data_IF_801444464212
#
_entry.id   IF_801444464212
#
_cell.length_a   1.000
_cell.length_b   1.000
_cell.length_c   1.000
_cell.angle_alpha   90.00
_cell.angle_beta   90.00
_cell.angle_gamma   90.00
#
_symmetry.space_group_name_H-M   'P 1'
#
loop_
_entity.id
_entity.type
_entity.pdbx_description
1 polymer ?
#
# COMPACT_ATOMS: atom_id res chain seq x y z
N UNK A 1 38.29 -11.88 13.67
CA UNK A 1 38.21 -11.24 12.46
C UNK A 1 38.83 -9.71 12.74
N UNK A 2 39.23 -8.80 11.28
CA UNK A 2 39.16 -7.72 11.57
C UNK A 2 38.56 -6.82 10.68
N UNK A 3 38.50 -5.36 11.21
CA UNK A 3 37.45 -4.25 10.87
C UNK A 3 37.83 -4.12 9.72
N UNK A 4 36.87 -3.63 8.38
CA UNK A 4 37.14 -3.59 7.04
C UNK A 4 37.68 -2.19 6.46
N UNK A 5 37.13 -1.46 7.62
CA UNK A 5 38.17 0.22 7.64
C UNK A 5 39.24 0.33 8.02
N UNK A 6 39.57 0.26 9.29
CA UNK A 6 41.35 0.23 10.23
C UNK A 6 41.36 -1.13 10.05
N UNK A 7 41.23 -2.16 9.86
CA UNK A 7 42.17 -3.46 10.01
C UNK A 7 42.19 -3.64 11.45
N UNK A 8 41.77 -3.31 12.59
CA UNK A 8 41.76 -3.38 14.20
C UNK A 8 40.60 -4.82 14.35
N UNK A 9 41.25 -5.33 15.24
CA UNK A 9 40.50 -5.82 16.48
C UNK A 9 40.61 -6.15 17.65
N UNK A 10 38.85 -6.36 18.27
CA UNK A 10 38.32 -6.89 18.09
C UNK A 10 37.23 -6.47 16.97
N UNK A 11 36.82 -7.75 15.59
CA UNK A 11 35.41 -6.92 15.15
C UNK A 11 34.34 -8.12 14.91
N UNK A 12 33.38 -7.29 14.62
CA UNK A 12 31.64 -8.00 14.71
C UNK A 12 31.67 -8.21 13.23
N UNK A 13 30.97 -9.24 12.70
CA UNK A 13 30.57 -9.28 11.42
C UNK A 13 28.92 -8.64 10.78
N UNK A 14 28.25 -7.59 10.90
CA UNK A 14 27.11 -7.11 10.86
C UNK A 14 27.35 -6.12 9.65
N UNK A 15 25.85 -4.96 9.49
CA UNK A 15 25.38 -4.21 8.62
C UNK A 15 24.66 -3.29 9.23
N UNK A 16 25.18 -2.01 8.90
CA UNK A 16 23.95 -0.86 8.82
C UNK A 16 23.48 -0.54 7.65
N UNK A 17 22.38 0.27 7.98
CA UNK A 17 21.45 0.66 7.09
C UNK A 17 21.24 1.47 7.12
N UNK A 18 21.25 2.29 6.43
CA UNK A 18 20.21 3.59 5.74
C UNK A 18 18.94 3.81 4.96
N UNK A 19 18.05 4.49 5.43
CA UNK A 19 16.63 4.71 4.84
C UNK A 19 16.78 6.12 4.13
N UNK A 20 16.96 6.24 2.83
CA UNK A 20 16.54 7.20 2.02
C UNK A 20 15.29 7.60 1.57
N UNK A 21 14.31 7.86 2.19
CA UNK A 21 12.84 7.81 1.55
C UNK A 21 12.79 9.56 0.75
N UNK A 22 12.93 9.63 -0.62
CA UNK A 22 12.29 10.74 -1.59
C UNK A 22 11.05 10.25 -1.71
N UNK A 23 10.37 11.67 -2.00
CA UNK A 23 9.03 11.12 -1.91
C UNK A 23 8.24 9.84 -3.04
N UNK A 24 9.49 10.33 -4.11
CA UNK A 24 9.07 9.32 -5.36
C UNK A 24 10.22 8.03 -4.99
N UNK A 25 11.22 7.97 -4.45
CA UNK A 25 12.27 7.19 -4.94
C UNK A 25 12.74 6.26 -3.76
N UNK A 26 12.61 5.03 -3.22
CA UNK A 26 13.35 4.90 -1.82
C UNK A 26 14.47 4.04 -2.33
N UNK A 27 15.30 5.08 -1.38
CA UNK A 27 16.81 4.01 -1.83
C UNK A 27 17.25 3.59 -0.30
N UNK A 28 17.32 2.22 -0.42
CA UNK A 28 18.06 1.37 0.89
C UNK A 28 19.78 1.56 0.44
N UNK A 29 20.15 2.42 1.61
CA UNK A 29 21.72 2.06 1.41
C UNK A 29 22.34 1.30 2.75
N UNK A 30 22.81 0.27 2.28
CA UNK A 30 23.68 -0.87 3.10
C UNK A 30 25.52 -0.17 3.20
N UNK A 31 25.95 -0.97 4.53
CA UNK A 31 26.99 -0.39 5.00
C UNK A 31 27.63 -1.60 5.45
N UNK A 32 28.25 -2.60 4.79
CA UNK A 32 28.70 -3.80 5.39
C UNK A 32 29.63 -3.45 5.41
N UNK A 33 29.49 -4.51 6.94
CA UNK A 33 30.96 -4.73 7.95
C UNK A 33 31.79 -5.81 7.46
N UNK A 34 33.07 -6.51 7.97
CA UNK A 34 32.94 -6.61 9.95
C UNK A 34 33.52 -5.27 10.42
N UNK A 35 33.34 -4.76 11.64
CA UNK A 35 33.03 -3.67 12.14
C UNK A 35 34.08 -3.65 13.18
N UNK A 36 35.45 -2.88 14.18
CA UNK A 36 35.62 -2.58 15.30
C UNK A 36 34.45 -2.12 15.84
N UNK A 37 34.87 -1.88 17.28
CA UNK A 37 33.93 -0.75 18.15
C UNK A 37 34.05 0.78 17.55
N UNK A 38 34.77 1.32 17.41
CA UNK A 38 35.26 2.61 17.33
C UNK A 38 34.51 2.90 15.62
N UNK A 39 35.01 2.24 14.25
CA UNK A 39 34.49 2.80 13.27
C UNK A 39 32.64 1.84 13.07
N UNK A 40 32.29 1.03 14.27
CA UNK A 40 30.71 0.47 14.04
C UNK A 40 30.12 1.56 14.47
N UNK A 41 30.42 2.29 15.72
CA UNK A 41 29.63 3.43 15.96
C UNK A 41 29.79 4.94 15.60
N UNK A 42 30.97 5.03 14.59
CA UNK A 42 31.10 5.81 13.73
C UNK A 42 29.89 6.08 12.60
N UNK A 43 29.95 4.45 12.06
CA UNK A 43 29.08 3.67 10.64
C UNK A 43 27.61 4.24 11.35
N UNK A 44 27.01 3.62 12.46
CA UNK A 44 25.97 3.63 12.82
C UNK A 44 25.55 5.21 13.18
N UNK A 45 26.27 6.23 14.04
CA UNK A 45 25.97 7.54 14.12
C UNK A 45 25.56 8.29 12.54
N UNK A 46 26.16 8.15 11.32
CA UNK A 46 26.36 8.30 10.05
C UNK A 46 24.90 7.78 9.92
N UNK A 47 24.85 6.82 9.03
CA UNK A 47 23.48 5.67 8.79
C UNK A 47 22.55 6.04 9.20
N UNK A 48 21.94 6.19 10.85
CA UNK A 48 21.15 6.61 11.66
C UNK A 48 20.50 7.67 11.40
N UNK A 49 21.68 8.66 11.47
CA UNK A 49 21.45 10.31 11.06
C UNK A 49 20.80 10.72 9.94
N UNK A 50 21.22 9.83 8.81
CA UNK A 50 21.02 10.35 7.70
C UNK A 50 19.53 9.52 7.69
N UNK A 51 19.31 8.63 8.32
CA UNK A 51 17.89 8.07 8.07
C UNK A 51 16.96 8.66 8.79
N UNK A 52 17.14 9.70 9.87
CA UNK A 52 16.82 10.68 10.80
C UNK A 52 16.03 11.50 10.13
N UNK A 53 16.81 12.20 8.98
CA UNK A 53 16.62 13.60 8.91
C UNK A 53 15.76 12.86 7.06
N UNK A 54 16.21 11.86 6.31
CA UNK A 54 15.67 11.43 5.16
C UNK A 54 14.61 10.08 5.23
N UNK A 55 14.30 9.83 5.86
CA UNK A 55 13.44 8.62 6.17
C UNK A 55 11.83 8.87 6.39
N UNK A 56 11.56 10.26 6.25
CA UNK A 56 9.74 10.71 7.07
C UNK A 56 9.63 10.98 5.77
N UNK A 57 9.38 11.41 4.70
CA UNK A 57 9.15 11.59 3.57
C UNK A 57 8.09 11.04 2.63
N UNK A 58 7.74 9.96 2.70
CA UNK A 58 6.78 9.06 2.63
C UNK A 58 5.81 8.28 3.57
N UNK A 59 4.69 7.68 3.47
CA UNK A 59 3.63 7.25 4.77
C UNK A 59 4.33 6.02 4.86
N UNK A 60 4.39 4.88 3.76
CA UNK A 60 5.41 3.57 3.93
C UNK A 60 6.45 4.09 4.53
N UNK A 61 6.97 4.48 3.86
CA UNK A 61 8.78 5.07 4.66
C UNK A 61 8.71 5.30 6.35
N UNK A 62 7.61 6.56 6.91
CA UNK A 62 7.49 6.95 7.85
C UNK A 62 6.71 5.84 8.74
N UNK A 63 6.23 4.89 8.47
CA UNK A 63 5.39 4.11 9.42
C UNK A 63 5.93 2.42 9.76
N UNK A 64 6.60 2.14 8.89
CA UNK A 64 7.23 0.70 8.68
C UNK A 64 8.56 1.05 7.99
N UNK A 65 8.94 1.34 7.02
CA UNK A 65 10.42 1.07 6.88
C UNK A 65 11.60 1.74 7.31
N UNK A 66 11.28 2.63 7.95
CA UNK A 66 12.62 3.46 8.52
C UNK A 66 12.75 2.93 10.14
N UNK A 67 11.40 3.34 10.83
CA UNK A 67 11.10 2.88 11.94
C UNK A 67 11.73 1.03 12.33
N UNK A 68 11.34 0.15 11.30
CA UNK A 68 12.46 -1.27 11.21
C UNK A 68 13.79 -1.01 10.89
N UNK A 69 14.65 0.29 10.24
CA UNK A 69 16.15 0.42 9.92
C UNK A 69 16.76 1.15 11.20
N UNK A 70 15.97 1.70 11.96
CA UNK A 70 16.14 2.83 13.06
C UNK A 70 16.39 1.33 14.02
N UNK A 71 15.49 0.42 14.32
CA UNK A 71 15.60 -0.51 15.02
C UNK A 71 15.96 -1.79 15.22
N UNK A 72 17.04 -2.13 13.72
CA UNK A 72 18.45 -3.13 13.46
C UNK A 72 19.01 -2.22 13.42
N UNK A 73 19.05 -1.05 13.09
CA UNK A 73 20.86 -0.48 13.53
C UNK A 73 21.04 0.13 14.97
N UNK A 74 19.62 0.26 15.72
CA UNK A 74 20.09 0.38 17.24
C UNK A 74 20.50 -1.09 17.77
N UNK A 75 20.01 -2.12 17.64
CA UNK A 75 20.46 -3.71 17.88
C UNK A 75 21.69 -3.96 17.12
N UNK A 76 22.02 -3.38 16.45
CA UNK A 76 23.40 -3.71 15.95
C UNK A 76 24.31 -2.65 16.29
N UNK A 77 23.80 -1.31 16.81
CA UNK A 77 24.78 -0.17 18.18
C UNK A 77 25.05 -0.85 19.20
N UNK A 78 23.89 -1.69 19.75
CA UNK A 78 24.29 -2.54 21.05
C UNK A 78 25.49 -3.51 21.01
N UNK A 79 25.74 -4.57 19.87
CA UNK A 79 26.43 -5.40 19.53
C UNK A 79 27.43 -4.74 19.69
N UNK A 80 27.97 -4.04 18.69
CA UNK A 80 29.21 -3.05 18.67
C UNK A 80 29.81 -2.45 19.66
N UNK A 81 28.98 -2.17 21.12
CA UNK A 81 29.04 -1.21 22.10
C UNK A 81 29.73 -2.44 22.85
N UNK A 82 29.29 -3.66 22.53
CA UNK A 82 29.71 -4.51 23.84
C UNK A 82 31.76 -5.20 23.55
N UNK A 83 31.77 -4.38 22.69
CA UNK A 83 33.26 -4.70 21.95
C UNK A 83 34.07 -3.95 22.48
N UNK A 84 35.10 -4.54 23.02
CA UNK A 84 36.57 -3.97 23.49
C UNK A 84 37.18 -2.80 22.85
N UNK A 85 37.49 -1.61 23.44
CA UNK A 85 38.65 -0.91 21.99
C UNK A 85 39.55 -1.67 21.42
N UNK A 86 39.86 -1.60 20.33
CA UNK A 86 40.40 -1.53 19.19
C UNK A 86 41.98 -2.10 19.35
N UNK A 87 42.42 -2.87 19.28
CA UNK A 87 43.87 -2.74 19.57
C UNK A 87 44.85 -2.16 18.94
N UNK A 88 45.80 -0.94 19.22
CA UNK A 88 46.67 -0.17 18.69
C UNK A 88 47.80 -1.46 17.61
N UNK A 89 48.07 -0.84 16.55
CA UNK A 89 48.55 -1.55 15.34
C UNK A 89 48.01 -2.15 14.07
N UNK A 90 47.35 -1.74 13.74
CA UNK A 90 46.07 -1.84 12.69
C UNK A 90 46.67 -1.38 11.41
N UNK A 91 46.40 -1.49 10.30
CA UNK A 91 46.86 -1.00 9.22
C UNK A 91 46.71 0.61 9.21
N UNK A 92 45.28 0.83 9.58
CA UNK A 92 44.72 2.39 9.86
C UNK A 92 44.23 2.90 11.14
N UNK A 93 43.94 4.33 11.06
CA UNK A 93 43.50 4.46 12.48
C UNK A 93 41.44 4.18 12.77
N UNK A 94 41.22 3.58 13.55
CA UNK A 94 39.58 3.68 13.67
C UNK A 94 38.91 4.96 13.52
N UNK A 95 37.74 4.83 12.41
CA UNK A 95 37.14 5.99 12.49
C UNK A 95 36.77 6.97 13.55
N UNK A 96 36.87 8.03 13.71
CA UNK A 96 36.26 8.84 15.16
C UNK A 96 34.93 8.98 15.42
N UNK A 97 34.00 8.15 15.84
CA UNK A 97 32.97 8.03 16.18
C UNK A 97 32.20 9.89 16.81
N UNK A 98 33.21 11.20 16.82
CA UNK A 98 32.99 12.01 17.40
C UNK A 98 31.47 12.23 17.91
N UNK A 99 30.68 13.28 18.24
CA UNK A 99 29.70 13.73 18.58
C UNK A 99 28.73 12.24 18.86
N UNK A 100 27.88 12.09 20.36
CA UNK A 100 26.91 11.14 20.43
C UNK A 100 25.53 11.71 19.23
N UNK A 101 24.58 11.06 18.72
CA UNK A 101 23.34 11.42 18.18
C UNK A 101 22.57 12.24 18.42
N UNK A 102 22.16 12.46 19.83
CA UNK A 102 21.86 13.83 20.57
C UNK A 102 22.20 14.82 20.67
N UNK A 103 23.36 14.64 19.93
CA UNK A 103 24.28 16.16 19.90
C UNK A 103 24.44 17.03 18.69
N UNK A 104 23.97 16.32 17.62
CA UNK A 104 24.08 16.23 16.20
C UNK A 104 22.88 16.73 16.09
N UNK A 105 22.64 17.87 15.03
CA UNK A 105 21.65 18.41 13.92
C UNK A 105 20.34 17.41 13.77
N UNK A 106 20.92 16.28 12.76
CA UNK A 106 20.24 15.02 12.76
C UNK A 106 19.22 14.80 13.34
N UNK A 107 19.66 15.23 14.71
CA UNK A 107 17.92 14.30 15.91
C UNK A 107 17.38 15.41 15.79
N UNK A 108 17.18 16.65 15.03
CA UNK A 108 16.23 17.40 14.83
C UNK A 108 14.98 16.52 13.95
N UNK A 109 15.29 15.19 13.09
CA UNK A 109 14.80 14.73 12.59
C UNK A 109 13.95 14.03 12.95
N UNK A 110 14.15 13.25 14.06
CA UNK A 110 13.25 12.65 14.80
C UNK A 110 12.21 13.74 15.46
N UNK A 111 12.18 14.59 15.41
CA UNK A 111 10.87 15.48 15.83
C UNK A 111 9.56 15.42 14.86
N UNK A 112 9.82 15.07 13.86
CA UNK A 112 9.04 15.08 12.54
C UNK A 112 8.00 14.08 12.78
N UNK A 113 8.21 13.14 13.20
CA UNK A 113 7.07 11.97 13.70
C UNK A 113 6.34 12.46 14.52
N UNK A 114 7.11 12.44 15.90
CA UNK A 114 6.72 13.22 16.60
C UNK A 114 5.84 14.39 16.76
N UNK A 115 5.75 15.22 15.93
CA UNK A 115 5.02 16.36 15.59
C UNK A 115 3.88 15.76 15.23
N UNK A 116 4.03 15.05 13.69
CA UNK A 116 2.83 14.54 13.23
C UNK A 116 1.99 13.89 13.87
N UNK A 117 2.61 13.03 15.10
CA UNK A 117 1.83 12.09 15.75
C UNK A 117 0.83 13.45 16.72
N UNK A 118 1.82 14.38 17.07
CA UNK A 118 0.72 15.20 18.01
C UNK A 118 -0.05 15.78 17.63
N UNK A 119 0.11 16.32 16.17
CA UNK A 119 -1.23 17.30 15.19
C UNK A 119 -2.43 16.13 14.87
N UNK A 120 -1.89 14.96 14.82
CA UNK A 120 -3.22 13.82 14.72
C UNK A 120 -3.94 13.68 15.71
N UNK A 121 -3.36 13.72 16.79
CA UNK A 121 -3.85 13.40 18.17
C UNK A 121 -4.68 14.64 18.31
N UNK A 122 -4.02 16.15 18.48
CA UNK A 122 -4.45 17.07 18.78
C UNK A 122 -6.20 17.20 18.03
N UNK A 123 -5.77 17.20 15.96
CA UNK A 123 -7.29 17.16 15.41
C UNK A 123 -7.98 16.21 15.99
N UNK A 124 -8.04 14.89 16.41
CA UNK A 124 -8.82 14.37 16.82
C UNK A 124 -9.51 14.10 18.46
N UNK A 125 -8.86 14.93 19.31
CA UNK A 125 -9.57 15.98 20.18
C UNK A 125 -10.08 17.26 19.81
N UNK A 126 -9.60 17.38 18.58
CA UNK A 126 -10.94 18.55 18.71
C UNK A 126 -11.78 18.26 17.46
N UNK A 127 -12.23 16.80 16.86
CA UNK A 127 -12.91 16.30 16.15
C UNK A 127 -14.84 16.60 16.76
N UNK A 128 -15.08 17.71 17.11
CA UNK A 128 -16.46 17.84 17.27
C UNK A 128 -17.67 16.31 16.53
N UNK A 129 -18.01 15.90 17.63
CA UNK A 129 -19.14 14.68 17.11
C UNK A 129 -20.45 15.25 15.97
N UNK A 130 -19.91 14.71 14.63
CA UNK A 130 -21.38 14.69 13.57
C UNK A 130 -22.04 13.24 13.81
N UNK A 131 -22.44 13.12 14.71
CA UNK A 131 -23.55 12.10 14.71
C UNK A 131 -24.86 12.79 13.75
N UNK A 132 -24.78 12.04 12.70
CA UNK A 132 -26.35 12.17 11.67
C UNK A 132 -26.68 11.27 11.98
N UNK A 133 -27.95 11.29 12.48
CA UNK A 133 -29.15 10.11 12.81
C UNK A 133 -30.40 10.73 11.44
N UNK A 134 -30.31 10.10 10.59
CA UNK A 134 -31.38 10.35 9.72
C UNK A 134 -31.92 8.99 9.07
N UNK A 135 -33.19 9.21 10.28
CA UNK A 135 -34.25 8.19 10.30
C UNK A 135 -35.19 8.72 8.57
N UNK A 136 -34.77 7.38 7.89
CA UNK A 136 -35.98 7.58 6.54
C UNK A 136 -37.15 7.22 6.84
N UNK A 137 -38.55 7.84 6.23
CA UNK A 137 -39.44 7.22 5.87
C UNK A 137 -40.14 6.35 4.94
N UNK A 138 -40.74 5.10 5.47
CA UNK A 138 -41.27 4.50 4.30
C UNK A 138 -42.33 5.09 3.38
N UNK A 139 -42.39 4.75 1.78
CA UNK A 139 -42.96 5.32 0.75
C UNK A 139 -42.77 4.19 -0.20
N UNK A 140 -44.63 3.65 -0.05
CA UNK A 140 -44.95 2.67 -1.04
C UNK A 140 -45.59 3.14 -2.01
N UNK A 141 -45.39 3.07 -3.13
CA UNK A 141 -46.49 3.75 -4.14
C UNK A 141 -47.52 2.36 -5.11
N UNK A 142 -48.92 2.67 -4.98
CA UNK A 142 -49.25 1.31 -5.37
C UNK A 142 -50.06 1.59 -7.00
N UNK A 143 -49.87 0.00 -7.70
CA UNK A 143 -51.09 0.01 -8.38
C UNK A 143 -51.16 -0.43 -10.13
N UNK A 144 -51.22 -1.17 -10.74
CA UNK A 144 -51.66 -1.29 -11.85
C UNK A 144 -51.74 -0.26 -12.92
N UNK A 145 -50.79 -0.82 -14.35
CA UNK A 145 -51.39 -0.95 -15.40
C UNK A 145 -51.44 -2.42 -16.35
N UNK A 146 -52.71 -1.96 -16.94
CA UNK A 146 -52.83 -2.99 -17.98
C UNK A 146 -52.33 -3.25 -19.47
N UNK A 147 -51.38 -4.34 -19.67
CA UNK A 147 -51.48 -4.72 -21.16
C UNK A 147 -52.22 -5.22 -22.10
N UNK A 148 -52.11 -4.26 -23.53
CA UNK A 148 -52.65 -4.79 -24.42
C UNK A 148 -52.22 -6.03 -25.30
N UNK A 149 -52.89 -6.73 -25.85
CA UNK A 149 -52.45 -8.31 -26.38
C UNK A 149 -52.09 -7.62 -27.68
N UNK A 150 -50.73 -8.49 -28.35
CA UNK A 150 -49.80 -8.68 -29.58
C UNK A 150 -50.10 -9.83 -30.10
N UNK A 151 -50.48 -10.21 -31.49
CA UNK A 151 -50.70 -11.68 -31.38
C UNK A 151 -49.25 -12.48 -31.99
N UNK A 152 -49.79 -13.65 -31.85
CA UNK A 152 -48.61 -14.76 -31.61
C UNK A 152 -47.90 -14.83 -33.21
N UNK A 153 -46.65 -15.20 -32.74
CA UNK A 153 -45.42 -15.84 -34.04
C UNK A 153 -44.86 -17.24 -33.79
N UNK A 154 -44.60 -17.47 -34.32
CA UNK A 154 -44.06 -18.99 -34.56
C UNK A 154 -43.28 -19.52 -33.79
N UNK A 155 -43.05 -20.30 -33.09
CA UNK A 155 -42.78 -21.04 -31.83
C UNK A 155 -41.20 -21.65 -32.82
N UNK A 156 -39.86 -20.60 -32.74
CA UNK A 156 -38.66 -21.13 -32.96
C UNK A 156 -38.08 -21.91 -31.75
N UNK A 157 -37.26 -22.98 -31.80
CA UNK A 157 -36.91 -23.97 -30.83
C UNK A 157 -36.22 -23.43 -29.70
N UNK A 158 -36.60 -24.16 -28.77
CA UNK A 158 -35.39 -24.21 -27.36
C UNK A 158 -34.60 -24.77 -27.99
N UNK A 159 -33.82 -23.68 -27.21
CA UNK A 159 -32.20 -23.62 -26.78
C UNK A 159 -32.07 -24.01 -25.53
N UNK A 160 -31.31 -24.69 -25.42
CA UNK A 160 -31.21 -25.15 -23.50
C UNK A 160 -29.85 -24.10 -23.63
N UNK A 161 -30.21 -22.79 -23.17
CA UNK A 161 -28.63 -21.73 -23.01
C UNK A 161 -29.44 -21.93 -21.50
N UNK A 162 -28.99 -22.78 -20.11
CA UNK A 162 -27.90 -22.18 -19.39
C UNK A 162 -27.15 -20.94 -19.46
N UNK A 163 -27.49 -20.01 -19.03
CA UNK A 163 -26.31 -19.24 -19.05
C UNK A 163 -25.50 -19.72 -18.31
N UNK A 164 -23.86 -19.71 -18.58
CA UNK A 164 -23.13 -20.08 -18.05
C UNK A 164 -22.72 -18.94 -17.01
N UNK A 165 -23.11 -18.90 -16.08
CA UNK A 165 -22.66 -17.97 -14.85
C UNK A 165 -21.31 -17.75 -14.92
N UNK A 166 -21.15 -16.52 -15.61
CA UNK A 166 -20.22 -15.41 -15.91
C UNK A 166 -20.23 -14.70 -14.87
N UNK A 167 -19.20 -15.16 -13.49
CA UNK A 167 -18.62 -14.37 -12.38
C UNK A 167 -17.75 -13.06 -13.00
N UNK A 168 -17.48 -12.18 -12.29
CA UNK A 168 -16.39 -11.04 -12.71
C UNK A 168 -15.34 -11.18 -13.49
N UNK A 169 -14.37 -12.51 -13.05
CA UNK A 169 -13.49 -13.06 -13.68
C UNK A 169 -13.56 -12.91 -15.20
N UNK A 170 -14.65 -13.58 -15.24
CA UNK A 170 -15.09 -13.87 -16.83
C UNK A 170 -15.74 -12.70 -18.32
N UNK A 171 -15.84 -11.58 -17.56
CA UNK A 171 -16.22 -9.95 -17.96
C UNK A 171 -15.12 -9.70 -18.99
N UNK A 172 -15.31 -9.41 -19.93
CA UNK A 172 -14.88 -8.67 -21.20
C UNK A 172 -15.00 -7.49 -21.48
N UNK A 173 -14.36 -6.49 -21.96
CA UNK A 173 -14.31 -4.79 -22.76
C UNK A 173 -15.68 -5.74 -23.74
N UNK A 174 -16.65 -4.31 -23.07
CA UNK A 174 -18.15 -4.43 -24.52
C UNK A 174 -18.92 -5.15 -22.76
N UNK A 175 -18.58 -6.08 -22.45
CA UNK A 175 -19.79 -6.89 -21.47
C UNK A 175 -20.38 -5.83 -20.54
N UNK A 176 -22.11 -6.09 -20.43
CA UNK A 176 -22.60 -5.49 -19.49
C UNK A 176 -22.53 -6.11 -18.01
N UNK A 177 -22.36 -5.57 -16.98
CA UNK A 177 -22.67 -6.25 -15.83
C UNK A 177 -23.37 -5.87 -14.90
N UNK A 178 -24.29 -6.41 -13.83
CA UNK A 178 -24.95 -6.28 -12.96
C UNK A 178 -24.00 -6.74 -11.37
N UNK A 179 -24.72 -6.00 -10.12
CA UNK A 179 -23.86 -6.74 -9.29
C UNK A 179 -25.59 -7.17 -8.52
N UNK A 180 -25.15 -8.47 -7.91
CA UNK A 180 -25.96 -8.63 -7.48
C UNK A 180 -26.40 -8.30 -5.62
N UNK A 181 -25.36 -7.86 -4.99
CA UNK A 181 -25.84 -7.19 -4.09
C UNK A 181 -26.46 -5.93 -3.88
N UNK A 182 -26.88 -4.96 -5.32
CA UNK A 182 -27.73 -4.08 -4.88
C UNK A 182 -26.54 -3.00 -6.21
N UNK A 183 -26.40 -1.48 -5.71
CA UNK A 183 -26.01 -0.65 -6.45
C UNK A 183 -24.26 -0.53 -6.55
N UNK A 184 -23.98 -1.00 -7.77
CA UNK A 184 -22.83 -1.02 -8.18
C UNK A 184 -21.60 0.24 -7.68
N UNK A 185 -22.22 1.69 -8.16
CA UNK A 185 -21.65 2.56 -7.82
C UNK A 185 -21.50 3.15 -6.02
N UNK A 186 -22.00 2.17 -5.15
CA UNK A 186 -22.42 2.51 -3.53
C UNK A 186 -21.88 1.31 -2.65
N UNK A 187 -21.41 -0.37 -3.63
CA UNK A 187 -21.30 -1.05 -2.93
C UNK A 187 -19.95 -1.51 -2.65
N UNK A 188 -19.64 -1.26 -1.87
CA UNK A 188 -18.32 -2.01 -0.90
C UNK A 188 -17.51 -3.38 -1.33
N UNK A 189 -18.67 -4.34 -1.60
CA UNK A 189 -18.19 -5.55 -2.03
C UNK A 189 -18.92 -5.90 -3.06
N UNK A 190 -18.96 -5.53 -4.58
CA UNK A 190 -19.71 -5.92 -5.17
C UNK A 190 -19.53 -7.26 -5.73
N UNK A 191 -20.91 -8.14 -5.93
CA UNK A 191 -21.12 -9.57 -6.73
C UNK A 191 -21.11 -9.40 -8.53
N UNK A 192 -20.51 -9.27 -8.93
CA UNK A 192 -20.75 -9.09 -10.11
C UNK A 192 -20.70 -10.45 -11.25
N UNK A 193 -22.01 -10.11 -11.81
CA UNK A 193 -22.27 -11.02 -13.04
C UNK A 193 -22.46 -10.50 -14.06
N UNK A 194 -22.21 -11.34 -15.08
CA UNK A 194 -22.34 -10.59 -16.88
C UNK A 194 -23.36 -10.93 -17.15
N UNK A 195 -24.17 -9.66 -17.41
CA UNK A 195 -25.51 -9.77 -18.14
C UNK A 195 -25.62 -9.40 -19.61
N UNK A 196 -26.77 -9.64 -20.06
CA UNK A 196 -26.90 -8.87 -21.89
C UNK A 196 -26.81 -7.55 -21.40
N UNK A 197 -26.21 -6.89 -22.13
CA UNK A 197 -26.44 -5.19 -22.51
C UNK A 197 -28.06 -4.50 -22.55
N UNK A 198 -29.37 -5.54 -23.32
CA UNK A 198 -30.22 -5.36 -23.48
C UNK A 198 -31.25 -5.49 -22.37
N UNK A 199 -30.56 -5.65 -21.32
CA UNK A 199 -31.18 -6.61 -20.10
C UNK A 199 -31.52 -5.13 -18.77
N UNK A 200 -32.70 -5.06 -18.78
CA UNK A 200 -33.04 -3.98 -17.65
C UNK A 200 -31.83 -3.85 -16.69
N UNK A 201 -31.38 -4.99 -15.77
CA UNK A 201 -30.62 -5.14 -14.61
C UNK A 201 -29.34 -4.55 -15.37
N UNK A 202 -28.63 -4.41 -16.23
CA UNK A 202 -27.33 -3.95 -16.74
C UNK A 202 -27.39 -2.41 -16.13
N UNK A 203 -25.97 -2.58 -15.10
CA UNK A 203 -26.07 -1.27 -14.57
C UNK A 203 -24.90 -0.73 -14.94
N UNK A 204 -24.01 -1.22 -15.58
CA UNK A 204 -22.62 -0.72 -16.14
C UNK A 204 -22.19 -1.61 -17.38
N UNK A 205 -21.34 -0.72 -18.25
CA UNK A 205 -20.57 -1.66 -19.43
C UNK A 205 -19.19 -1.46 -19.08
N UNK A 206 -18.58 -2.75 -19.27
CA UNK A 206 -16.69 -2.98 -19.11
C UNK A 206 -16.28 -2.29 -20.34
N UNK A 207 -15.78 -0.94 -19.98
CA UNK A 207 -14.87 -0.05 -21.09
C UNK A 207 -13.54 -0.96 -20.87
N UNK A 208 -12.72 -1.36 -19.92
CA UNK A 208 -11.56 -2.01 -19.73
C UNK A 208 -11.27 -3.05 -18.82
N UNK A 209 -10.27 -3.64 -19.01
CA UNK A 209 -9.96 -5.00 -18.28
C UNK A 209 -8.22 -4.52 -18.49
N UNK A 210 -7.42 -3.70 -17.47
CA UNK A 210 -6.40 -3.95 -17.43
C UNK A 210 -5.57 -5.06 -16.23
N UNK A 211 -4.62 -5.71 -16.74
CA UNK A 211 -4.37 -6.55 -15.93
C UNK A 211 -3.06 -6.32 -15.33
N UNK A 212 -2.37 -7.25 -13.63
CA UNK A 212 -1.13 -6.92 -13.15
C UNK A 212 -1.55 -5.83 -12.13
N UNK A 213 -0.84 -5.39 -11.15
CA UNK A 213 -0.55 -4.77 -9.54
C UNK A 213 -0.85 -3.03 -9.93
N UNK A 214 -0.92 -2.68 -11.35
CA UNK A 214 -1.44 -1.37 -11.07
C UNK A 214 -2.65 -1.00 -12.04
N UNK A 215 -3.72 -2.09 -12.19
CA UNK A 215 -4.42 -2.03 -12.66
C UNK A 215 -5.90 -0.75 -12.74
N UNK A 216 -5.71 -0.53 -11.54
CA UNK A 216 -6.64 0.35 -11.14
C UNK A 216 -6.05 1.68 -11.65
N UNK A 217 -5.08 2.45 -11.25
CA UNK A 217 -4.09 3.40 -12.60
C UNK A 217 -4.18 3.36 -13.80
N UNK A 218 -4.10 2.45 -14.69
CA UNK A 218 -4.61 2.09 -15.68
C UNK A 218 -6.24 2.44 -16.09
N UNK A 219 -6.96 2.50 -15.34
CA UNK A 219 -8.33 3.06 -15.50
C UNK A 219 -8.40 4.25 -15.56
N UNK A 220 -7.74 5.28 -14.66
CA UNK A 220 -7.51 6.34 -14.48
C UNK A 220 -7.05 7.07 -15.51
N UNK A 221 -6.30 6.20 -16.19
CA UNK A 221 -5.02 7.01 -17.19
C UNK A 221 -5.41 6.51 -18.79
N UNK A 222 -6.36 6.01 -19.04
CA UNK A 222 -6.55 5.19 -19.99
C UNK A 222 -8.25 5.32 -20.52
N UNK A 223 -8.71 5.50 -19.20
CA UNK A 223 -10.49 5.04 -19.56
C UNK A 223 -11.10 6.35 -18.51
N UNK A 224 -11.13 7.70 -19.05
CA UNK A 224 -11.17 8.42 -18.81
C UNK A 224 -12.84 8.89 -18.41
N UNK A 225 -13.56 7.98 -19.26
CA UNK A 225 -14.89 7.92 -19.18
C UNK A 225 -15.46 7.00 -18.13
N UNK A 226 -14.25 6.18 -17.24
CA UNK A 226 -14.99 5.33 -16.59
C UNK A 226 -15.26 6.06 -15.12
N UNK A 227 -16.54 5.66 -14.61
CA UNK A 227 -17.38 6.07 -13.23
C UNK A 227 -17.10 5.43 -12.36
N UNK A 228 -16.80 3.81 -12.37
CA UNK A 228 -16.33 3.18 -11.51
C UNK A 228 -15.29 2.34 -11.26
N UNK A 229 -14.35 1.98 -10.95
CA UNK A 229 -13.57 0.74 -10.67
C UNK A 229 -13.55 -0.07 -9.64
N UNK A 230 -13.22 -1.50 -10.17
CA UNK A 230 -13.46 -2.51 -9.42
C UNK A 230 -11.90 -3.11 -9.12
N UNK A 231 -11.67 -3.42 -8.30
CA UNK A 231 -9.72 -3.98 -8.23
C UNK A 231 -10.37 -5.39 -8.33
N UNK A 232 -9.62 -6.70 -8.63
CA UNK A 232 -9.85 -8.61 -7.69
C UNK A 232 -8.34 -8.11 -7.49
N UNK A 233 -8.63 -8.80 -6.02
CA UNK A 233 -7.21 -9.58 -5.64
C UNK A 233 -6.96 -10.80 -5.64
N UNK A 234 -6.58 -11.70 -5.39
CA UNK A 234 -5.58 -12.94 -5.28
C UNK A 234 -5.27 -12.83 -4.38
N UNK A 235 -5.48 -14.02 -2.94
CA UNK A 235 -4.58 -14.16 -1.93
C UNK A 235 -4.09 -15.68 -1.98
N UNK A 236 -2.89 -15.68 -2.21
CA UNK A 236 -2.06 -17.04 -2.80
C UNK A 236 -1.47 -17.55 -0.95
N UNK A 237 -2.26 -18.68 -0.20
CA UNK A 237 -2.09 -19.05 1.02
C UNK A 237 -2.23 -17.84 2.30
N UNK A 238 -1.22 -17.60 2.90
CA UNK A 238 -1.11 -16.93 3.90
C UNK A 238 -0.36 -15.38 3.04
N UNK A 239 -0.05 -15.31 2.34
CA UNK A 239 0.89 -14.29 1.28
C UNK A 239 -0.06 -12.97 1.50
N UNK A 240 0.52 -11.95 0.65
CA UNK A 240 -0.21 -10.32 0.66
C UNK A 240 -0.79 -10.72 -0.20
N UNK A 241 -2.25 -10.04 -0.11
CA UNK A 241 -3.07 -10.01 -1.49
C UNK A 241 -2.24 -8.98 -3.00
N UNK A 242 -2.46 -9.87 -3.51
CA UNK A 242 -1.92 -9.44 -5.12
C UNK A 242 -3.22 -8.63 -5.98
N UNK A 243 -2.89 -7.71 -6.69
CA UNK A 243 -4.10 -7.43 -7.34
C UNK A 243 -3.77 -8.10 -8.75
N UNK A 244 -5.16 -8.75 -9.28
CA UNK A 244 -4.73 -9.50 -10.50
C UNK A 244 -5.26 -8.62 -11.69
N UNK A 245 -6.39 -8.24 -11.68
CA UNK A 245 -6.97 -7.24 -12.27
C UNK A 245 -8.20 -6.17 -11.94
N UNK A 246 -7.97 -5.08 -12.62
CA UNK A 246 -9.17 -4.06 -12.82
C UNK A 246 -10.14 -4.15 -13.50
N UNK A 247 -11.27 -3.72 -13.26
CA UNK A 247 -12.89 -3.46 -14.23
C UNK A 247 -12.71 -1.99 -13.94
N UNK A 248 -12.73 -1.33 -15.34
CA UNK A 248 -13.14 0.40 -15.70
C UNK A 248 -14.50 -0.18 -15.95
N UNK A 249 -15.86 0.52 -15.39
CA UNK A 249 -16.90 0.40 -15.71
C UNK A 249 -17.27 2.13 -16.01
N UNK A 250 -18.10 2.10 -17.02
CA UNK A 250 -18.93 2.84 -16.78
C UNK A 250 -20.41 2.83 -17.18
N UNK A 251 -20.73 3.56 -15.57
CA UNK A 251 -22.42 3.43 -15.23
C UNK A 251 -23.13 4.12 -16.79
N UNK A 252 -24.86 3.28 -16.94
CA UNK A 252 -25.24 3.34 -17.81
C UNK A 252 -26.95 3.99 -17.34
#
# INVERSE_FOLDING_TARGET
MYCRFCGATPAIDLDFRAHRGMVFVMQYRKLPGPYCRDCGLASFRKMTGDSLVQGWWGPFSFLIANPITLLANLVNRLRVGQLPPPIPGAHSLPMDPGKPLWQRASIVGALVPLGLIVALIAAAASGSSTKSSSSRPYYSPPTTYSMPVIPSMPSLPVVPTTPAVRDAKSARVGDCVHDKNGDIATDDHPKLEVVDCGDARAQATVLGKPTGPTADTQCDSQYPNADVVITHKTSIGNGPEIEDFALCLQLK
#
